data_IF_512739128127
#
_entry.id   IF_512739128127
#
_cell.length_a   1.000
_cell.length_b   1.000
_cell.length_c   1.000
_cell.angle_alpha   90.00
_cell.angle_beta   90.00
_cell.angle_gamma   90.00
#
_symmetry.space_group_name_H-M   'P 1'
#
loop_
_entity.id
_entity.type
_entity.pdbx_description
1 polymer ?
#
# COMPACT_ATOMS: atom_id res chain seq x y z
N UNK A 1 -1.46 18.40 13.93
CA UNK A 1 -0.74 19.40 12.65
C UNK A 1 -0.02 17.70 12.06
N UNK A 2 -0.09 17.02 10.98
CA UNK A 2 -0.02 16.04 10.05
C UNK A 2 1.26 15.43 10.25
N UNK A 3 2.05 15.58 11.05
CA UNK A 3 3.39 15.04 11.62
C UNK A 3 3.62 13.69 11.29
N UNK A 4 4.56 13.10 10.90
CA UNK A 4 4.74 11.53 10.88
C UNK A 4 4.41 10.82 12.16
N UNK A 5 3.34 9.68 11.61
CA UNK A 5 3.51 8.47 13.15
C UNK A 5 4.47 7.80 13.45
N UNK A 6 5.41 8.27 12.22
CA UNK A 6 5.63 6.35 12.05
C UNK A 6 7.48 6.62 11.26
N UNK A 7 8.55 6.60 11.23
CA UNK A 7 9.40 6.37 10.74
C UNK A 7 10.53 4.84 10.82
N UNK A 8 10.84 4.54 9.89
CA UNK A 8 11.46 2.86 10.09
C UNK A 8 12.86 3.25 11.22
N UNK A 9 13.31 2.95 12.22
CA UNK A 9 14.49 2.94 12.97
C UNK A 9 15.75 2.44 12.71
N UNK A 10 15.80 1.76 11.60
CA UNK A 10 16.81 0.78 10.92
C UNK A 10 16.85 1.25 9.85
N UNK A 11 16.34 1.38 8.65
CA UNK A 11 16.48 1.74 7.27
C UNK A 11 15.74 2.72 6.77
N UNK A 12 15.29 3.64 7.96
CA UNK A 12 14.25 4.72 7.23
C UNK A 12 13.51 4.75 6.79
N UNK A 13 12.92 4.09 5.62
CA UNK A 13 12.74 4.12 4.43
C UNK A 13 11.37 3.25 4.46
N UNK A 14 10.77 3.58 5.42
CA UNK A 14 8.97 3.01 5.60
C UNK A 14 8.16 3.72 4.48
N UNK A 15 7.85 2.87 4.02
CA UNK A 15 6.89 3.55 2.82
C UNK A 15 5.79 1.94 2.70
N UNK A 16 4.28 2.24 1.32
CA UNK A 16 3.90 1.41 0.96
C UNK A 16 3.13 0.57 2.23
N UNK A 17 2.37 1.33 3.15
CA UNK A 17 2.21 1.04 4.54
C UNK A 17 0.70 -0.21 4.41
N UNK A 18 0.48 -1.20 4.99
CA UNK A 18 -0.96 -1.86 5.08
C UNK A 18 -0.84 -1.77 6.65
N UNK A 19 -2.33 -1.31 7.38
CA UNK A 19 -2.74 -1.70 9.15
C UNK A 19 -3.91 -2.50 8.97
N UNK A 20 -3.56 -3.82 9.78
CA UNK A 20 -4.64 -4.78 10.15
C UNK A 20 -4.63 -5.19 11.61
N UNK A 21 -5.76 -5.49 11.93
CA UNK A 21 -6.07 -5.97 13.47
C UNK A 21 -5.52 -7.40 13.46
N UNK A 22 -5.03 -7.01 14.87
CA UNK A 22 -5.01 -8.57 15.18
C UNK A 22 -5.85 -9.73 15.19
N UNK A 23 -6.39 -10.16 14.93
CA UNK A 23 -7.80 -11.10 15.69
C UNK A 23 -7.17 -11.87 17.24
N UNK A 24 -8.16 -11.83 17.90
CA UNK A 24 -8.47 -11.87 19.19
C UNK A 24 -7.62 -11.29 20.15
N UNK A 25 -6.91 -9.88 19.60
CA UNK A 25 -6.69 -9.05 20.10
C UNK A 25 -7.09 -7.57 20.16
N UNK A 26 -6.39 -6.75 20.92
CA UNK A 26 -6.74 -5.34 20.66
C UNK A 26 -5.93 -4.27 20.26
N UNK A 27 -4.65 -5.20 18.96
CA UNK A 27 -3.60 -5.00 18.60
C UNK A 27 -3.60 -4.33 16.88
N UNK A 28 -2.98 -3.29 16.69
CA UNK A 28 -3.27 -2.96 14.97
C UNK A 28 -1.66 -3.18 14.97
N UNK A 29 -1.35 -3.51 13.46
CA UNK A 29 -0.29 -4.42 13.13
C UNK A 29 -0.03 -3.59 11.31
N UNK A 30 0.66 -2.72 11.87
CA UNK A 30 1.36 -2.27 10.14
C UNK A 30 2.70 -2.77 9.65
N UNK A 31 2.68 -3.47 8.31
CA UNK A 31 2.98 -3.88 7.58
C UNK A 31 3.29 -2.80 6.83
N UNK A 32 4.90 -2.61 5.99
CA UNK A 32 5.22 -1.51 5.07
C UNK A 32 6.26 -1.64 4.48
N UNK A 33 6.44 -1.41 3.14
CA UNK A 33 8.10 -1.68 2.68
C UNK A 33 8.99 -0.95 2.95
N UNK A 34 10.06 -1.70 3.87
CA UNK A 34 11.11 -1.19 4.29
C UNK A 34 12.47 -1.20 3.50
N UNK A 35 12.30 0.42 2.85
CA UNK A 35 13.13 0.38 1.67
C UNK A 35 14.76 1.23 2.38
N UNK A 36 15.77 0.74 1.32
CA UNK A 36 17.00 0.79 2.01
C UNK A 36 17.71 2.06 2.07
N UNK A 37 16.92 3.54 2.68
CA UNK A 37 17.54 4.50 2.02
C UNK A 37 19.06 5.11 1.99
N UNK A 38 19.82 4.12 3.35
CA UNK A 38 21.04 4.47 3.67
C UNK A 38 21.97 3.44 2.23
N UNK A 39 21.85 2.72 1.67
CA UNK A 39 22.29 1.20 0.82
C UNK A 39 22.63 2.30 -0.38
N UNK A 40 24.35 2.11 -0.36
CA UNK A 40 25.12 2.37 -1.08
C UNK A 40 25.26 1.48 -2.74
N UNK A 41 23.90 1.55 -2.94
CA UNK A 41 23.41 0.68 -4.36
C UNK A 41 23.28 1.50 -5.87
N UNK A 42 23.95 1.54 -6.82
CA UNK A 42 23.45 1.83 -8.00
C UNK A 42 22.16 1.77 -8.43
N UNK A 43 21.67 2.95 -9.00
CA UNK A 43 20.01 3.23 -9.38
C UNK A 43 19.31 2.84 -8.56
N UNK A 44 18.55 1.75 -8.71
CA UNK A 44 17.05 1.22 -8.29
C UNK A 44 17.66 0.29 -7.16
N UNK A 45 18.65 0.10 -6.59
CA UNK A 45 19.37 -0.86 -5.89
C UNK A 45 18.88 -0.33 -4.02
N UNK A 46 18.67 0.60 -4.16
CA UNK A 46 17.77 1.37 -2.68
C UNK A 46 16.51 0.65 -2.41
N UNK A 47 16.25 1.03 -3.37
CA UNK A 47 14.41 0.30 -3.35
C UNK A 47 14.23 -1.07 -3.42
N UNK A 48 15.07 -1.75 -4.60
CA UNK A 48 15.00 -3.17 -4.59
C UNK A 48 16.43 -3.72 -3.37
N UNK A 49 16.01 -5.05 -2.58
CA UNK A 49 16.44 -5.37 -1.83
C UNK A 49 15.58 -5.19 -0.32
N UNK A 50 14.27 -4.21 -0.43
CA UNK A 50 13.37 -3.77 0.72
C UNK A 50 12.75 -5.39 1.43
N UNK A 51 12.69 -5.62 2.62
CA UNK A 51 12.18 -6.81 3.46
C UNK A 51 10.77 -5.81 3.68
N UNK A 52 9.80 -6.69 4.68
CA UNK A 52 8.64 -6.61 5.22
C UNK A 52 8.96 -5.50 6.42
N UNK A 53 9.15 -4.39 6.83
CA UNK A 53 9.17 -4.19 8.44
C UNK A 53 7.72 -4.43 8.98
N UNK A 54 7.66 -4.61 10.40
CA UNK A 54 6.14 -4.45 10.90
C UNK A 54 6.15 -3.59 12.24
N UNK A 55 5.47 -2.78 12.25
CA UNK A 55 5.28 -1.49 13.53
C UNK A 55 4.11 -2.13 14.32
N UNK A 56 3.80 -1.94 15.23
CA UNK A 56 2.39 -2.44 16.60
C UNK A 56 2.04 -1.29 17.14
N UNK A 57 0.91 -1.32 17.26
CA UNK A 57 -0.11 0.01 18.19
C UNK A 57 -0.81 -0.89 19.16
N UNK A 58 -0.67 -0.58 19.77
CA UNK A 58 -1.87 -0.85 21.37
C UNK A 58 -3.05 -0.10 21.68
N UNK A 59 -2.78 1.28 20.83
CA UNK A 59 -3.39 2.70 21.42
C UNK A 59 -4.36 3.00 20.71
N UNK A 60 -5.17 2.02 19.49
CA UNK A 60 -6.05 2.70 18.33
C UNK A 60 -5.19 3.27 17.30
N UNK A 61 -4.06 2.95 17.10
CA UNK A 61 -3.17 3.48 16.17
C UNK A 61 -2.26 4.84 16.49
N UNK A 62 -2.36 5.33 17.76
CA UNK A 62 -1.93 6.75 18.32
C UNK A 62 -0.58 6.66 18.35
N UNK A 63 0.00 5.60 18.56
CA UNK A 63 1.89 5.95 18.45
C UNK A 63 2.01 4.23 17.76
N UNK A 64 3.20 3.81 17.26
CA UNK A 64 3.32 2.79 16.91
C UNK A 64 5.13 2.15 17.07
N UNK A 65 5.20 1.34 17.61
CA UNK A 65 6.66 0.37 18.01
C UNK A 65 7.05 -0.70 17.06
N UNK A 66 8.50 -0.30 16.65
CA UNK A 66 9.00 -1.66 15.77
C UNK A 66 9.35 -2.81 16.16
N UNK A 67 8.89 -3.43 15.50
CA UNK A 67 9.05 -5.04 15.69
C UNK A 67 9.58 -6.15 14.77
N UNK A 68 10.69 -5.24 14.00
CA UNK A 68 11.33 -6.11 13.25
C UNK A 68 10.67 -6.18 11.84
N UNK A 69 11.39 -7.30 11.05
CA UNK A 69 11.07 -7.55 9.43
C UNK A 69 10.33 -8.95 9.43
N UNK A 70 9.35 -9.28 8.65
CA UNK A 70 8.78 -10.43 8.26
C UNK A 70 9.67 -11.65 7.76
N UNK A 71 9.63 -12.91 8.43
CA UNK A 71 10.83 -13.73 8.00
C UNK A 71 10.18 -14.54 7.23
N UNK A 72 10.87 -15.70 6.09
CA UNK A 72 10.22 -16.81 5.63
C UNK A 72 9.24 -16.08 4.20
N UNK A 73 9.71 -15.38 3.59
CA UNK A 73 9.11 -14.93 2.69
C UNK A 73 9.70 -15.05 1.14
N UNK A 74 10.85 -15.38 1.11
CA UNK A 74 11.77 -15.54 0.31
C UNK A 74 11.65 -17.26 -0.38
N UNK A 75 11.44 -17.28 -2.02
CA UNK A 75 10.84 -18.92 -2.58
C UNK A 75 11.92 -19.54 -2.10
N UNK A 76 11.63 -20.76 -2.08
CA UNK A 76 13.06 -21.58 -1.95
C UNK A 76 13.60 -21.84 -3.75
N UNK A 77 15.04 -21.34 -3.02
CA UNK A 77 16.31 -21.24 -4.30
C UNK A 77 16.33 -19.96 -4.54
N UNK A 78 15.86 -18.94 -4.20
CA UNK A 78 15.90 -17.63 -4.20
C UNK A 78 16.92 -17.22 -3.10
N UNK A 79 18.34 -17.56 -3.33
CA UNK A 79 19.13 -17.77 -2.18
C UNK A 79 19.27 -15.81 -1.97
N UNK A 80 19.57 -15.39 -0.84
CA UNK A 80 20.44 -14.29 -0.66
C UNK A 80 19.53 -13.10 -0.17
N UNK A 81 19.53 -11.39 -1.02
CA UNK A 81 18.82 -10.42 -0.36
C UNK A 81 17.65 -10.26 -1.37
N UNK A 82 16.42 -10.55 -1.18
CA UNK A 82 15.13 -10.54 -2.19
C UNK A 82 14.41 -8.80 -2.22
N UNK A 83 13.46 -8.93 -3.26
CA UNK A 83 12.68 -7.35 -2.85
C UNK A 83 10.89 -7.96 -2.29
N UNK A 84 10.61 -7.30 -1.56
CA UNK A 84 9.07 -7.32 -1.09
C UNK A 84 8.85 -5.70 -1.03
N UNK A 85 7.80 -5.71 -1.65
CA UNK A 85 6.94 -4.06 -1.53
C UNK A 85 5.30 -4.53 -1.25
N UNK A 86 5.03 -3.62 -0.61
CA UNK A 86 3.32 -3.09 -0.62
C UNK A 86 3.05 -4.48 -0.41
N UNK A 87 2.75 -4.60 0.48
CA UNK A 87 1.70 -5.98 1.16
C UNK A 87 0.34 -5.38 1.33
N UNK A 88 0.07 -6.45 1.40
CA UNK A 88 -1.73 -6.25 1.07
C UNK A 88 -2.22 -7.40 2.42
N UNK A 89 -2.43 -6.72 3.81
CA UNK A 89 -2.98 -7.76 4.37
C UNK A 89 -4.32 -7.67 4.94
N UNK A 90 -5.52 -9.17 4.86
CA UNK A 90 -7.09 -9.50 5.37
C UNK A 90 -6.71 -10.47 5.95
N UNK A 91 -7.40 -10.39 6.93
CA UNK A 91 -7.93 -11.29 7.43
C UNK A 91 -9.45 -11.93 6.97
N UNK A 92 -9.63 -13.43 6.42
CA UNK A 92 -10.40 -14.19 5.81
C UNK A 92 -10.31 -15.10 5.75
N UNK A 93 -11.30 -16.11 5.75
CA UNK A 93 -11.87 -17.65 5.54
C UNK A 93 -11.09 -17.83 6.90
N UNK A 94 -10.73 -17.33 8.00
CA UNK A 94 -10.46 -17.86 9.25
C UNK A 94 -8.66 -17.87 9.21
N UNK A 95 -8.15 -17.04 8.54
CA UNK A 95 -6.60 -16.98 8.45
C UNK A 95 -6.34 -15.47 7.70
N UNK A 96 -4.99 -15.29 7.97
CA UNK A 96 -4.28 -14.03 7.38
C UNK A 96 -4.06 -14.36 5.92
N UNK A 97 -4.43 -13.89 4.75
CA UNK A 97 -3.76 -13.54 3.58
C UNK A 97 -3.01 -12.42 3.96
N UNK A 98 -1.44 -12.84 2.74
CA UNK A 98 -0.95 -11.79 2.35
C UNK A 98 -0.57 -11.70 0.61
N UNK A 99 -0.64 -10.58 -0.38
CA UNK A 99 -0.58 -10.48 -1.34
C UNK A 99 0.45 -9.57 -1.31
N UNK A 100 1.98 -9.66 -2.25
CA UNK A 100 2.85 -9.35 -1.65
C UNK A 100 3.69 -9.11 -3.21
N UNK A 101 3.71 -7.89 -3.27
CA UNK A 101 4.95 -7.79 -4.73
C UNK A 101 6.35 -7.99 -4.55
N UNK A 102 6.67 -9.15 -5.51
CA UNK A 102 7.88 -9.98 -5.18
C UNK A 102 9.00 -9.86 -6.03
N UNK A 103 10.23 -9.39 -5.67
CA UNK A 103 10.96 -9.57 -7.00
C UNK A 103 12.25 -9.98 -6.46
N UNK A 104 12.60 -11.23 -7.41
CA UNK A 104 14.22 -12.16 -6.87
C UNK A 104 15.47 -11.02 -7.12
N UNK A 105 15.96 -11.35 -6.01
CA UNK A 105 17.27 -10.24 -5.74
C UNK A 105 17.09 -9.18 -5.76
N UNK A 106 18.29 -7.82 -5.98
CA UNK A 106 18.48 -6.80 -6.07
C UNK A 106 18.71 -6.36 -7.46
N UNK A 107 17.68 -6.05 -8.35
CA UNK A 107 17.84 -5.55 -9.07
C UNK A 107 18.37 -3.57 -9.17
N UNK A 108 19.22 -3.52 -10.23
CA UNK A 108 19.23 -1.79 -10.24
C UNK A 108 18.64 -1.57 -11.44
N UNK A 109 17.58 -2.01 -12.25
CA UNK A 109 16.68 -1.49 -13.07
C UNK A 109 15.54 -2.21 -13.24
N UNK A 110 14.29 -1.47 -13.95
CA UNK A 110 13.16 -2.16 -14.03
C UNK A 110 13.27 -3.35 -14.78
N UNK A 111 13.88 -3.67 -15.56
CA UNK A 111 13.72 -4.28 -16.83
C UNK A 111 13.96 -6.11 -16.14
N UNK A 112 13.15 -6.02 -14.79
CA UNK A 112 13.14 -7.94 -14.29
C UNK A 112 11.19 -7.63 -14.17
N UNK A 113 11.02 -9.28 -14.31
CA UNK A 113 10.07 -10.13 -13.25
C UNK A 113 9.81 -9.04 -12.24
N UNK A 114 8.29 -9.09 -12.16
CA UNK A 114 7.35 -8.89 -10.51
C UNK A 114 6.49 -9.70 -10.43
N UNK A 115 6.03 -10.30 -9.45
CA UNK A 115 4.20 -10.66 -9.04
C UNK A 115 4.16 -10.61 -7.75
N UNK A 116 2.88 -10.68 -8.17
CA UNK A 116 1.81 -10.50 -6.92
C UNK A 116 2.27 -12.10 -6.62
N UNK A 117 2.49 -12.16 -5.27
CA UNK A 117 2.84 -13.90 -4.19
C UNK A 117 2.03 -13.82 -3.31
N UNK A 118 1.16 -14.94 -3.17
CA UNK A 118 0.29 -14.80 -2.15
C UNK A 118 0.97 -15.94 -0.85
N UNK A 119 0.63 -15.33 0.05
CA UNK A 119 1.34 -16.11 1.61
C UNK A 119 -0.11 -16.11 2.64
N UNK A 120 -0.21 -17.16 3.56
CA UNK A 120 -1.25 -17.04 4.06
C UNK A 120 -0.37 -17.40 6.25
N UNK A 121 -1.01 -16.97 7.39
CA UNK A 121 -0.59 -16.64 8.09
C UNK A 121 -1.73 -16.92 9.38
N UNK A 122 -1.63 -17.83 10.36
CA UNK A 122 -2.72 -17.60 11.81
C UNK A 122 -2.74 -17.06 12.46
N UNK A 123 -1.70 -16.17 12.70
CA UNK A 123 -1.07 -15.38 13.40
C UNK A 123 -0.60 -13.82 13.58
N UNK A 124 -0.04 -13.51 12.01
CA UNK A 124 0.85 -12.69 11.18
C UNK A 124 2.12 -12.72 11.56
N UNK A 125 2.57 -13.76 11.98
CA UNK A 125 3.63 -13.78 12.25
C UNK A 125 4.36 -15.18 11.62
N UNK A 126 3.69 -16.20 11.24
CA UNK A 126 4.37 -17.11 10.75
C UNK A 126 3.65 -17.06 9.40
N UNK A 127 4.22 -16.81 8.23
CA UNK A 127 4.12 -17.11 7.39
C UNK A 127 4.10 -18.31 6.26
N UNK A 128 3.56 -19.10 5.35
CA UNK A 128 3.33 -19.48 4.92
C UNK A 128 3.21 -19.45 3.41
N UNK A 129 4.31 -19.31 1.79
CA UNK A 129 4.17 -19.23 1.00
C UNK A 129 3.13 -20.48 0.43
N UNK A 130 2.00 -19.28 -0.20
CA UNK A 130 1.05 -20.21 -1.47
C UNK A 130 1.61 -20.71 -2.86
N UNK A 131 2.29 -18.95 -3.53
CA UNK A 131 2.85 -19.14 -4.49
C UNK A 131 2.47 -17.63 -5.48
N UNK A 132 3.14 -17.47 -6.60
CA UNK A 132 2.81 -16.65 -7.11
C UNK A 132 1.38 -16.51 -8.18
N UNK A 133 0.94 -15.49 -8.06
CA UNK A 133 -0.56 -15.42 -8.99
C UNK A 133 -0.56 -15.34 -10.04
N UNK A 134 -1.53 -16.11 -11.40
CA UNK A 134 -1.22 -16.08 -12.74
C UNK A 134 -2.19 -14.62 -12.91
N UNK A 135 -1.66 -13.34 -13.40
CA UNK A 135 -2.26 -12.43 -13.75
C UNK A 135 -2.29 -11.72 -14.96
N UNK A 136 -2.57 -10.48 -15.47
CA UNK A 136 -2.41 -9.99 -17.14
C UNK A 136 -0.62 -10.22 -17.65
N UNK A 137 -0.06 -9.81 -16.77
CA UNK A 137 1.39 -9.49 -17.02
C UNK A 137 2.40 -10.64 -16.17
N UNK A 138 3.56 -10.71 -16.45
CA UNK A 138 4.88 -10.90 -15.48
C UNK A 138 5.36 -9.25 -14.55
N UNK A 139 4.41 -8.42 -14.77
CA UNK A 139 4.89 -7.32 -13.95
C UNK A 139 3.99 -6.11 -13.11
N UNK A 140 3.10 -7.26 -12.63
CA UNK A 140 2.09 -6.89 -11.76
C UNK A 140 3.01 -6.92 -9.92
N UNK A 141 2.28 -5.73 -9.90
CA UNK A 141 2.49 -5.25 -8.02
C UNK A 141 1.75 -4.41 -7.36
N UNK A 142 1.83 -4.30 -6.38
CA UNK A 142 0.42 -3.39 -5.56
C UNK A 142 -0.61 -3.54 -5.50
N UNK A 143 -1.20 -5.16 -4.71
CA UNK A 143 -2.33 -5.58 -4.49
C UNK A 143 -3.17 -4.72 -3.45
N UNK A 144 -4.67 -4.87 -3.72
CA UNK A 144 -5.65 -4.60 -2.98
C UNK A 144 -6.66 -5.52 -2.91
N UNK A 145 -7.22 -6.21 -1.37
CA UNK A 145 -8.19 -7.22 -2.00
C UNK A 145 -9.70 -7.06 -1.04
N UNK A 146 -10.93 -7.00 -1.77
CA UNK A 146 -11.89 -6.65 -0.79
C UNK A 146 -12.87 -7.55 -0.82
N UNK A 147 -13.80 -7.49 -0.29
CA UNK A 147 -15.40 -8.39 -0.47
C UNK A 147 -16.47 -7.69 -1.20
N UNK A 148 -16.73 -8.10 -2.48
CA UNK A 148 -17.58 -7.27 -2.93
C UNK A 148 -19.27 -7.75 -3.33
N UNK A 149 -19.71 -6.92 -2.96
CA UNK A 149 -20.90 -7.06 -3.30
C UNK A 149 -21.81 -8.19 -3.66
N UNK A 150 -21.29 -8.58 -4.98
CA UNK A 150 -21.35 -9.57 -5.54
C UNK A 150 -21.38 -11.23 -4.89
N UNK A 151 -20.53 -11.00 -3.72
CA UNK A 151 -20.23 -12.21 -3.09
C UNK A 151 -18.85 -12.72 -3.37
N UNK A 152 -18.10 -12.23 -4.44
CA UNK A 152 -16.71 -12.70 -4.63
C UNK A 152 -15.73 -11.83 -3.85
N UNK A 153 -14.71 -12.56 -3.48
CA UNK A 153 -13.56 -11.55 -2.94
C UNK A 153 -13.05 -10.88 -4.52
N UNK A 154 -12.50 -9.69 -4.81
CA UNK A 154 -11.84 -9.30 -5.64
C UNK A 154 -10.47 -8.08 -5.18
N UNK A 155 -9.43 -8.64 -6.06
CA UNK A 155 -8.34 -7.83 -6.29
C UNK A 155 -7.91 -7.18 -7.17
N UNK A 156 -7.70 -6.04 -6.92
CA UNK A 156 -7.35 -4.74 -7.75
C UNK A 156 -5.92 -4.93 -7.31
N UNK A 157 -5.01 -4.89 -8.68
CA UNK A 157 -3.46 -4.59 -8.63
C UNK A 157 -2.44 -3.88 -10.21
N UNK A 158 -1.67 -3.31 -9.57
CA UNK A 158 -1.02 -2.34 -10.65
C UNK A 158 -0.61 -3.43 -11.43
N UNK A 159 -0.91 -3.37 -13.31
CA UNK A 159 0.04 -3.85 -14.26
C UNK A 159 0.81 -3.00 -14.97
N UNK A 160 2.12 -2.78 -14.59
CA UNK A 160 3.33 -1.95 -15.35
C UNK A 160 3.52 -2.10 -17.04
N UNK A 161 3.20 -3.65 -17.03
CA UNK A 161 3.28 -4.28 -18.22
C UNK A 161 2.03 -3.42 -19.25
N UNK A 162 0.68 -3.08 -19.04
CA UNK A 162 -0.22 -2.46 -19.50
C UNK A 162 -0.69 -1.37 -19.22
N UNK A 163 0.45 -0.23 -18.81
CA UNK A 163 0.92 1.22 -18.71
C UNK A 163 0.30 2.11 -17.93
N UNK A 164 0.71 1.18 -16.24
CA UNK A 164 0.69 1.18 -15.35
C UNK A 164 -1.02 1.69 -15.02
N UNK A 165 -1.64 0.83 -14.94
CA UNK A 165 -3.30 0.90 -15.32
C UNK A 165 -3.59 -0.60 -13.73
N UNK A 166 -4.57 0.00 -13.72
CA UNK A 166 -5.24 -1.07 -12.25
C UNK A 166 -5.87 -1.97 -13.44
N UNK A 167 -5.54 -3.37 -12.99
CA UNK A 167 -6.32 -4.66 -13.39
C UNK A 167 -7.10 -5.10 -12.30
N UNK A 168 -8.01 -6.61 -12.56
CA UNK A 168 -8.71 -7.22 -11.24
C UNK A 168 -8.53 -8.54 -11.73
N UNK A 169 -8.62 -9.61 -10.54
CA UNK A 169 -8.91 -10.52 -10.48
C UNK A 169 -9.85 -11.13 -9.45
N UNK A 170 -10.96 -12.10 -9.33
CA UNK A 170 -11.33 -12.64 -8.75
C UNK A 170 -11.18 -14.08 -8.15
N UNK A 171 -12.01 -14.04 -6.83
CA UNK A 171 -11.71 -15.22 -6.17
C UNK A 171 -12.76 -15.80 -5.53
N UNK A 172 -13.51 -17.05 -5.12
CA UNK A 172 -14.63 -17.40 -4.72
C UNK A 172 -13.87 -17.58 -3.40
N UNK A 173 -13.12 -18.09 -2.92
CA UNK A 173 -12.08 -18.45 -1.29
C UNK A 173 -11.03 -17.98 -1.19
N UNK A 174 -10.52 -16.65 -1.75
CA UNK A 174 -8.97 -16.37 -1.50
C UNK A 174 -7.63 -17.17 -1.76
N UNK A 175 -8.45 -18.42 -2.22
CA UNK A 175 -6.99 -19.24 -2.91
C UNK A 175 -6.73 -18.86 -4.72
N UNK A 176 -8.09 -19.28 -5.02
CA UNK A 176 -8.19 -19.59 -6.70
C UNK A 176 -8.78 -18.24 -7.54
N UNK A 177 -7.60 -17.43 -8.19
CA UNK A 177 -7.84 -16.23 -8.49
C UNK A 177 -8.20 -16.32 -10.54
N UNK A 178 -9.09 -16.15 -10.77
CA UNK A 178 -9.34 -15.46 -11.97
C UNK A 178 -9.12 -14.05 -12.38
N UNK A 179 -8.29 -14.34 -13.73
CA UNK A 179 -8.24 -12.87 -13.92
C UNK A 179 -9.36 -12.60 -14.66
N UNK A 180 -10.11 -10.90 -14.28
CA UNK A 180 -11.49 -10.51 -14.29
C UNK A 180 -10.92 -8.91 -15.77
N UNK A 181 -10.33 -8.58 -15.69
CA UNK A 181 -9.83 -7.43 -16.61
C UNK A 181 -9.24 -6.21 -16.02
N UNK A 182 -9.39 -5.63 -16.90
CA UNK A 182 -8.85 -3.96 -16.99
C UNK A 182 -9.88 -3.30 -16.24
N UNK A 183 -9.71 -2.57 -15.40
CA UNK A 183 -10.22 -1.42 -14.27
C UNK A 183 -10.42 0.08 -14.84
N UNK A 184 -9.23 0.13 -14.51
CA UNK A 184 -8.62 2.47 -14.37
C UNK A 184 -7.65 1.91 -15.92
N UNK A 185 -7.63 2.42 -17.21
CA UNK A 185 -6.67 2.95 -17.94
C UNK A 185 -5.54 3.39 -17.37
N UNK A 186 -4.60 2.93 -18.01
CA UNK A 186 -3.02 3.79 -17.49
C UNK A 186 -2.61 4.80 -18.68
N UNK A 187 -1.42 4.63 -18.85
CA UNK A 187 -0.56 5.41 -20.24
C UNK A 187 -0.99 4.55 -21.24
N UNK A 188 -0.95 5.04 -22.38
CA UNK A 188 -1.45 6.46 -22.96
C UNK A 188 -3.10 6.84 -22.71
N UNK A 189 -3.62 6.31 -22.23
CA UNK A 189 -5.22 6.20 -22.09
C UNK A 189 -5.64 7.23 -21.02
N UNK A 190 -5.07 7.36 -19.87
CA UNK A 190 -5.25 7.72 -18.81
C UNK A 190 -3.86 7.91 -18.34
N UNK A 191 -3.74 9.13 -17.07
CA UNK A 191 -2.87 8.87 -15.77
C UNK A 191 -2.21 7.87 -15.51
N UNK A 192 -0.69 7.30 -15.66
CA UNK A 192 -0.31 6.13 -15.23
C UNK A 192 -0.64 5.87 -13.73
N UNK A 193 -0.96 5.32 -13.36
CA UNK A 193 -1.03 5.39 -11.03
C UNK A 193 -0.53 3.76 -10.64
N UNK A 194 -0.67 3.85 -9.52
CA UNK A 194 -0.20 2.42 -8.47
C UNK A 194 -1.24 2.72 -7.59
N UNK A 195 -0.56 1.60 -6.65
CA UNK A 195 -1.10 1.27 -4.80
C UNK A 195 -2.67 1.68 -5.33
N UNK A 196 -3.49 0.71 -5.96
CA UNK A 196 -4.78 0.59 -5.39
C UNK A 196 -5.73 0.25 -4.24
N UNK A 197 -6.47 0.96 -3.25
CA UNK A 197 -6.95 0.56 -2.18
C UNK A 197 -8.51 0.96 -2.47
N UNK A 198 -9.25 -0.25 -1.71
CA UNK A 198 -10.61 -0.54 -2.04
C UNK A 198 -11.31 -0.11 -0.49
N UNK A 199 -12.15 0.44 -0.57
CA UNK A 199 -13.20 0.24 0.85
C UNK A 199 -14.35 0.72 0.92
N UNK A 200 -15.60 0.69 1.69
CA UNK A 200 -16.86 0.99 1.82
C UNK A 200 -16.79 1.66 3.30
N UNK A 201 -17.36 3.08 2.58
CA UNK A 201 -17.56 4.58 3.99
C UNK A 201 -19.10 5.40 3.17
N UNK A 202 -19.56 5.42 3.87
CA UNK A 202 -20.63 6.58 4.13
C UNK A 202 -21.63 6.10 2.82
N UNK A 203 -21.96 4.72 3.01
CA UNK A 203 -22.81 3.87 2.17
C UNK A 203 -22.34 4.22 0.40
N UNK A 204 -20.94 3.83 -0.11
CA UNK A 204 -20.72 3.75 -0.91
C UNK A 204 -18.77 3.57 -0.96
N UNK A 205 -18.80 2.59 -2.05
CA UNK A 205 -17.49 1.77 -2.31
C UNK A 205 -16.33 3.17 -2.48
N UNK A 206 -15.08 2.76 -2.40
CA UNK A 206 -14.36 3.65 -2.79
C UNK A 206 -13.32 3.50 -3.38
N UNK A 207 -12.59 3.73 -4.45
CA UNK A 207 -11.16 3.11 -4.86
C UNK A 207 -9.99 4.46 -4.61
N UNK A 208 -9.06 3.89 -4.64
CA UNK A 208 -7.97 5.11 -4.51
C UNK A 208 -6.43 4.39 -4.99
N UNK A 209 -5.95 5.53 -6.10
CA UNK A 209 -4.85 4.91 -6.50
C UNK A 209 -4.04 6.15 -6.34
N UNK A 210 -2.92 5.86 -6.18
CA UNK A 210 -1.24 7.22 -6.49
C UNK A 210 -1.19 7.47 -7.76
N UNK A 211 -1.60 8.97 -8.14
CA UNK A 211 -1.35 9.41 -9.44
C UNK A 211 -0.10 9.68 -9.46
N UNK A 212 1.18 9.53 -8.03
CA UNK A 212 2.38 10.63 -8.64
C UNK A 212 2.16 11.81 -7.63
N UNK A 213 0.73 12.32 -7.50
CA UNK A 213 0.75 13.28 -7.50
C UNK A 213 0.00 13.99 -6.26
N UNK A 214 -0.64 12.51 -4.81
CA UNK A 214 -1.81 12.62 -4.49
C UNK A 214 -2.70 11.31 -5.14
N UNK A 215 -4.03 11.12 -3.85
CA UNK A 215 -4.31 9.66 -4.28
C UNK A 215 -5.82 9.99 -5.26
N UNK A 216 -6.18 9.86 -6.80
CA UNK A 216 -6.81 9.38 -7.08
C UNK A 216 -8.07 9.03 -6.82
N UNK A 217 -9.36 9.54 -6.85
CA UNK A 217 -10.46 9.10 -5.82
C UNK A 217 -11.76 8.69 -6.54
N UNK A 218 -12.20 7.33 -6.94
CA UNK A 218 -12.95 6.62 -7.46
C UNK A 218 -14.15 6.42 -6.58
N UNK A 219 -15.58 6.67 -7.25
CA UNK A 219 -16.44 6.20 -6.11
C UNK A 219 -17.27 5.03 -7.02
N UNK A 220 -18.04 4.54 -6.26
CA UNK A 220 -19.13 2.96 -6.70
C UNK A 220 -20.02 2.54 -6.26
N UNK A 221 -20.54 2.27 -6.67
CA UNK A 221 -22.21 1.29 -6.09
C UNK A 221 -22.22 0.04 -5.68
N UNK A 222 -21.65 -0.92 -6.47
CA UNK A 222 -21.00 -1.91 -7.09
C UNK A 222 -20.33 -2.58 -6.98
N UNK A 223 -18.61 -2.10 -7.09
CA UNK A 223 -17.25 -2.29 -6.80
C UNK A 223 -16.71 -2.10 -8.27
N UNK A 224 -17.40 -2.23 -9.41
CA UNK A 224 -17.80 -2.79 -11.08
C UNK A 224 -17.26 -1.74 -11.48
N UNK A 225 -18.09 -0.40 -11.31
CA UNK A 225 -18.52 0.79 -12.36
C UNK A 225 -17.60 1.76 -11.27
N UNK A 226 -16.50 2.66 -11.85
CA UNK A 226 -16.07 3.61 -10.93
C UNK A 226 -16.15 4.80 -11.67
N UNK A 227 -16.72 5.49 -10.77
CA UNK A 227 -16.62 7.39 -11.49
C UNK A 227 -15.57 8.05 -10.51
N UNK A 228 -14.72 8.56 -11.47
CA UNK A 228 -14.07 9.79 -10.71
C UNK A 228 -14.38 10.73 -9.92
N UNK A 229 -13.75 10.83 -9.09
CA UNK A 229 -14.02 12.12 -8.50
C UNK A 229 -13.04 12.98 -8.23
N UNK A 230 -12.12 12.90 -8.24
CA UNK A 230 -10.75 13.85 -8.18
C UNK A 230 -9.51 13.59 -7.17
N UNK A 231 -8.74 14.52 -7.06
CA UNK A 231 -7.43 13.82 -6.19
C UNK A 231 -7.60 14.34 -4.77
N UNK A 232 -7.41 13.58 -3.59
CA UNK A 232 -7.52 14.35 -2.44
C UNK A 232 -5.67 13.61 -1.80
N UNK A 233 -5.04 14.71 -1.18
CA UNK A 233 -4.09 14.62 -0.66
C UNK A 233 -2.78 15.01 -1.57
N UNK A 234 -3.30 15.56 -2.32
CA UNK A 234 -2.42 16.25 -3.73
C UNK A 234 -1.80 17.70 -3.17
N UNK A 235 -2.04 18.10 -1.57
CA UNK A 235 -1.89 19.47 -1.18
C UNK A 235 -0.78 19.29 -0.05
N UNK A 236 0.27 19.97 0.17
CA UNK A 236 1.13 19.90 1.01
C UNK A 236 0.22 20.30 2.65
N UNK A 237 0.65 19.17 3.40
CA UNK A 237 0.15 19.23 5.36
C UNK A 237 0.64 20.60 5.69
N UNK A 238 0.12 20.83 7.64
CA UNK A 238 0.88 21.66 8.22
C UNK A 238 2.16 21.49 8.36
N UNK A 239 2.60 20.47 9.01
CA UNK A 239 4.37 20.12 9.51
C UNK A 239 5.20 20.08 8.17
N UNK A 240 6.35 20.48 8.90
CA UNK A 240 7.43 20.63 7.85
C UNK A 240 7.83 19.15 7.21
N UNK A 241 7.37 17.92 7.84
CA UNK A 241 7.85 16.48 7.11
C UNK A 241 6.71 16.01 6.40
N UNK A 242 5.56 16.76 6.34
CA UNK A 242 4.16 16.62 5.34
C UNK A 242 4.24 16.95 4.10
N UNK A 243 5.10 18.24 4.06
CA UNK A 243 4.95 18.90 2.62
C UNK A 243 4.65 18.49 1.33
N UNK A 244 5.07 17.03 1.40
CA UNK A 244 5.28 16.18 -0.26
C UNK A 244 3.40 15.82 -0.41
N UNK A 245 3.21 15.54 -1.60
CA UNK A 245 1.82 14.16 -2.24
C UNK A 245 2.36 13.30 -1.01
N UNK A 246 1.55 13.22 -0.56
CA UNK A 246 0.52 11.51 0.24
C UNK A 246 0.83 10.42 -1.58
N UNK A 247 1.44 9.52 -1.12
CA UNK A 247 1.50 8.41 -1.74
C UNK A 247 1.03 7.41 -1.22
N UNK A 248 1.06 5.84 -2.05
CA UNK A 248 0.75 4.72 -1.92
C UNK A 248 0.40 4.96 -0.34
N UNK A 249 -1.27 4.15 -0.37
CA UNK A 249 -2.27 4.40 1.20
C UNK A 249 -2.85 3.15 1.10
N UNK A 250 -3.19 2.93 2.33
CA UNK A 250 -4.11 2.08 3.14
C UNK A 250 -5.03 2.77 3.96
N UNK A 251 -6.64 2.13 3.86
CA UNK A 251 -7.51 2.61 3.97
C UNK A 251 -8.04 1.50 5.28
N UNK A 252 -8.26 1.82 6.88
CA UNK A 252 -8.89 1.17 7.46
C UNK A 252 -10.08 1.89 7.89
N UNK A 253 -11.54 1.43 7.45
CA UNK A 253 -12.88 2.62 8.16
C UNK A 253 -13.39 1.23 9.68
N UNK A 254 -13.14 2.63 10.32
CA UNK A 254 -13.57 2.72 11.62
C UNK A 254 -15.12 3.57 11.99
N UNK A 255 -16.00 2.95 12.14
CA UNK A 255 -17.68 3.62 12.05
C UNK A 255 -17.93 4.52 11.20
N UNK A 256 -17.85 5.49 11.53
CA UNK A 256 -18.66 6.80 10.55
C UNK A 256 -17.32 7.44 9.51
N UNK A 257 -15.82 7.34 9.82
CA UNK A 257 -14.94 7.56 9.02
C UNK A 257 -14.14 6.47 8.80
N UNK A 258 -12.88 6.49 8.22
CA UNK A 258 -11.73 5.80 8.00
C UNK A 258 -10.68 6.52 8.43
N UNK A 259 -9.16 5.57 8.64
CA UNK A 259 -8.24 6.54 9.20
C UNK A 259 -7.14 6.11 7.91
N UNK A 260 -6.65 7.19 6.81
CA UNK A 260 -5.63 6.62 5.78
C UNK A 260 -3.86 6.51 6.26
N UNK A 261 -3.90 6.12 6.32
CA UNK A 261 -2.48 5.52 6.10
C UNK A 261 -1.61 5.80 5.03
N UNK A 262 -0.26 6.92 4.93
CA UNK A 262 0.27 7.27 3.52
C UNK A 262 1.77 7.32 3.64
N UNK A 263 2.77 6.95 2.78
CA UNK A 263 3.86 7.84 3.19
C UNK A 263 4.35 8.93 2.31
N UNK A 264 5.40 9.40 2.76
CA UNK A 264 6.02 11.02 2.22
C UNK A 264 7.80 10.40 1.72
N UNK A 265 8.11 11.41 1.13
CA UNK A 265 9.61 11.41 1.21
C UNK A 265 10.05 12.81 1.80
N UNK A 266 10.04 13.36 2.73
CA UNK A 266 9.47 14.43 3.44
C UNK A 266 10.80 15.32 3.00
N UNK A 267 11.99 15.25 2.15
CA UNK A 267 13.07 15.78 2.05
C UNK A 267 13.07 15.96 0.60
N UNK A 268 12.96 15.09 -0.03
CA UNK A 268 12.94 15.41 -1.79
C UNK A 268 11.68 16.22 -2.13
N UNK A 269 12.56 16.79 -3.47
CA UNK A 269 11.96 18.19 -3.61
C UNK A 269 11.10 17.08 -5.03
N UNK A 270 10.48 16.67 -4.97
CA UNK A 270 9.62 16.04 -6.20
C UNK A 270 9.53 16.72 -6.78
N UNK A 271 8.75 18.01 -6.77
CA UNK A 271 8.25 18.64 -7.96
C UNK A 271 9.43 19.66 -9.34
N UNK A 272 10.59 19.65 -8.24
CA UNK A 272 11.87 19.97 -9.07
C UNK A 272 12.84 18.40 -10.00
N UNK A 273 12.49 17.71 -9.10
CA UNK A 273 13.48 16.36 -9.23
C UNK A 273 12.62 15.37 -10.03
N UNK A 274 12.77 15.10 -11.12
CA UNK A 274 10.81 14.60 -11.72
C UNK A 274 12.18 13.03 -11.87
N UNK A 275 13.38 13.07 -12.05
CA UNK A 275 13.81 11.59 -11.60
C UNK A 275 14.01 10.77 -10.34
N UNK A 276 13.58 11.12 -9.60
CA UNK A 276 13.42 10.42 -8.44
C UNK A 276 13.90 11.00 -7.26
N UNK A 277 14.26 10.50 -6.23
CA UNK A 277 15.06 10.94 -4.73
C UNK A 277 16.53 10.68 -5.68
N UNK A 278 17.19 11.86 -5.05
CA UNK A 278 18.40 12.22 -5.81
C UNK A 278 19.88 11.75 -4.96
N UNK A 279 19.27 11.29 -3.84
CA UNK A 279 20.22 11.47 -2.64
C UNK A 279 19.69 10.15 -1.21
N UNK A 280 20.69 10.15 -0.13
CA UNK A 280 19.99 9.64 1.32
C UNK A 280 19.17 10.21 1.88
N UNK A 281 19.46 11.28 1.73
CA UNK A 281 18.47 12.12 2.64
C UNK A 281 16.96 12.39 2.06
N UNK A 282 16.99 12.57 0.60
CA UNK A 282 15.69 12.37 -0.41
C UNK A 282 15.02 11.34 -0.26
N UNK A 283 15.59 9.88 -0.25
CA UNK A 283 15.50 8.65 -0.20
C UNK A 283 14.51 8.12 1.21
N UNK A 284 14.81 8.84 1.69
CA UNK A 284 13.92 8.75 3.30
C UNK A 284 12.56 8.95 3.40
N UNK A 285 11.59 7.74 3.68
CA UNK A 285 10.33 8.01 3.80
C UNK A 285 9.67 7.88 5.35
N UNK A 286 8.71 8.39 5.54
CA UNK A 286 8.04 8.79 6.71
C UNK A 286 6.36 8.47 6.38
N UNK A 287 5.65 7.96 7.22
CA UNK A 287 4.48 6.93 7.37
C UNK A 287 3.77 8.36 8.05
N UNK A 288 2.35 8.62 7.67
CA UNK A 288 1.97 9.89 8.04
C UNK A 288 0.02 8.91 8.09
N UNK A 289 -0.80 9.74 8.57
CA UNK A 289 -2.21 9.85 8.79
C UNK A 289 -3.22 10.45 8.65
N UNK A 290 -4.22 10.17 8.08
CA UNK A 290 -5.44 11.31 7.88
C UNK A 290 -6.35 11.02 7.92
N UNK A 291 -7.56 11.62 8.10
CA UNK A 291 -8.79 11.07 8.85
C UNK A 291 -9.74 11.39 7.25
N UNK A 292 -10.95 10.31 6.52
CA UNK A 292 -11.59 10.26 5.46
C UNK A 292 -12.96 10.46 6.12
N UNK A 293 -13.82 11.29 5.54
CA UNK A 293 -15.24 11.07 5.84
C UNK A 293 -15.82 11.47 4.41
N UNK A 294 -17.40 11.11 4.39
CA UNK A 294 -17.85 11.41 3.60
C UNK A 294 -19.00 12.72 4.02
N UNK A 295 -19.31 13.83 2.53
CA UNK A 295 -20.28 14.84 3.10
C UNK A 295 -20.26 14.86 1.78
N UNK A 296 -21.83 14.79 1.65
CA UNK A 296 -22.72 14.77 0.60
C UNK A 296 -22.24 14.08 -0.83
N UNK A 297 -22.12 12.81 -0.25
CA UNK A 297 -21.54 11.95 -1.25
C UNK A 297 -20.06 12.04 -2.08
N UNK A 298 -19.13 12.52 -1.43
CA UNK A 298 -18.44 13.30 -1.93
C UNK A 298 -17.09 12.67 -0.92
N UNK A 299 -15.61 11.86 -0.89
CA UNK A 299 -14.99 11.58 -0.25
C UNK A 299 -14.02 12.65 0.24
N UNK A 300 -13.93 13.06 1.51
CA UNK A 300 -13.19 14.22 1.68
C UNK A 300 -11.64 13.66 3.10
N UNK A 301 -10.82 14.43 2.36
CA UNK A 301 -9.66 14.02 3.32
C UNK A 301 -8.80 15.65 4.37
N UNK A 302 -9.06 14.98 5.70
CA UNK A 302 -8.88 16.15 6.17
C UNK A 302 -6.87 15.42 6.73
N UNK A 303 -6.03 15.87 6.06
CA UNK A 303 -4.59 15.33 6.27
C UNK A 303 -4.10 16.11 7.66
N UNK A 304 -4.65 17.41 8.11
CA UNK A 304 -3.94 18.19 9.12
C UNK A 304 -4.55 17.55 10.66
N UNK A 305 -4.81 16.44 11.03
CA UNK A 305 -5.15 16.08 12.40
C UNK A 305 -3.75 15.93 13.44
N UNK A 306 -4.44 15.08 14.47
CA UNK A 306 -2.64 15.34 15.44
C UNK A 306 -2.75 13.67 15.11
N UNK A 307 -1.34 13.76 15.28
CA UNK A 307 -0.55 12.64 15.34
C UNK A 307 -0.54 12.02 16.62
N UNK A 308 -1.27 12.36 17.39
CA UNK A 308 -1.57 11.25 18.77
C UNK A 308 -3.05 10.62 18.39
N UNK A 309 -3.36 11.29 17.67
CA UNK A 309 -4.81 10.93 17.61
C UNK A 309 -5.04 9.42 17.27
N UNK A 310 -5.80 8.48 18.27
CA UNK A 310 -6.00 6.95 18.07
C UNK A 310 -6.85 7.16 16.53
N UNK A 311 -7.24 6.80 15.50
CA UNK A 311 -8.52 6.94 14.66
C UNK A 311 -8.97 4.95 14.94
N UNK A 312 -8.46 4.28 15.63
CA UNK A 312 -9.08 2.79 15.04
C UNK A 312 -9.18 2.32 16.73
N UNK A 313 -9.67 3.28 17.89
CA UNK A 313 -9.94 3.43 18.63
C UNK A 313 -11.54 3.24 18.72
#
# INVERSE_FOLDING_TARGET
>A
MSAPIFRDPIEDGAADPVVVRREGTDEWWMFYTNRRASADEPGFGWIHGSPIGIAVSQDGGASWAYRGTVKGLDAPGDDGLNTHWAPEVVFAEGQYHMFLSYITGVPTHWKVPRTITHFTSPDLETWTRVGPLKLSSSNCIDACVFPSPDGQWRMWYKDEGQGSSTWSATSPDMMNWTLEGLVLPGSPDAPPHEGPNVFALGGYYWLIVDEWRGQAVYRSDDTLRWTRQGLIADRPGADPMDQRYARHADVVVNGDHAAMYYFTHPEWDERSQTDGPPDVAARRTAIHQARLTVVDGVLVCERDISKDLGLLG
#
